data_IF_867319253906
#
_entry.id   IF_867319253906
#
_cell.length_a   1.000
_cell.length_b   1.000
_cell.length_c   1.000
_cell.angle_alpha   90.00
_cell.angle_beta   90.00
_cell.angle_gamma   90.00
#
_symmetry.space_group_name_H-M   'P 1'
#
loop_
_entity.id
_entity.type
_entity.pdbx_description
1 polymer ?
#
# COMPACT_ATOMS: atom_id res chain seq x y z
N UNK A 1 -12.04 8.45 20.86
CA UNK A 1 -11.93 9.16 20.08
C UNK A 1 -12.48 8.58 18.97
N UNK A 2 -13.85 9.61 18.12
CA UNK A 2 -13.88 9.54 17.37
C UNK A 2 -13.34 8.68 16.03
N UNK A 3 -14.04 7.81 15.23
CA UNK A 3 -13.02 7.33 14.31
C UNK A 3 -12.79 7.65 13.24
N UNK A 4 -11.53 8.12 12.78
CA UNK A 4 -11.38 8.86 11.52
C UNK A 4 -10.86 8.10 10.83
N UNK A 5 -11.36 8.99 9.54
CA UNK A 5 -11.44 8.10 8.23
C UNK A 5 -12.16 7.16 7.48
N UNK A 6 -12.13 6.31 6.61
CA UNK A 6 -13.34 5.52 5.61
C UNK A 6 -12.79 3.93 5.42
N UNK A 7 -13.42 3.57 5.01
CA UNK A 7 -13.20 1.99 4.96
C UNK A 7 -13.13 1.39 3.72
N UNK A 8 -13.14 2.46 2.55
CA UNK A 8 -12.81 2.26 1.43
C UNK A 8 -11.89 2.90 0.83
N UNK A 9 -10.54 2.76 0.16
CA UNK A 9 -9.40 3.56 -0.17
C UNK A 9 -8.81 3.07 -1.74
N UNK A 10 -8.62 3.66 -2.76
CA UNK A 10 -8.36 3.42 -3.71
C UNK A 10 -6.60 4.35 -4.28
N UNK A 11 -5.67 3.53 -4.61
CA UNK A 11 -4.52 4.07 -4.99
C UNK A 11 -4.67 3.79 -6.39
N UNK A 12 -4.66 4.85 -7.39
CA UNK A 12 -4.81 4.32 -8.83
C UNK A 12 -3.17 4.21 -9.25
N UNK A 13 -2.34 4.13 -8.54
CA UNK A 13 -0.84 4.29 -9.20
C UNK A 13 0.04 2.93 -8.14
N UNK A 14 0.79 2.43 -9.16
CA UNK A 14 1.66 1.09 -8.09
C UNK A 14 2.64 0.82 -9.40
N UNK A 15 4.13 0.78 -9.11
CA UNK A 15 4.67 -0.24 -9.90
C UNK A 15 5.97 -0.15 -9.48
N UNK A 16 6.33 -1.39 -8.87
CA UNK A 16 7.78 -1.70 -8.52
C UNK A 16 8.82 -1.93 -9.03
N UNK A 17 9.44 -0.73 -9.59
CA UNK A 17 11.20 -1.00 -9.77
C UNK A 17 11.71 -2.61 -9.88
N UNK A 18 12.18 -3.40 -10.25
CA UNK A 18 13.13 -4.52 -10.09
C UNK A 18 14.43 -4.15 -10.00
N UNK A 19 15.21 -2.48 -10.50
CA UNK A 19 16.34 -2.45 -10.66
C UNK A 19 16.65 -1.53 -9.28
N UNK A 20 17.63 -1.04 -8.25
CA UNK A 20 18.56 -0.35 -7.57
C UNK A 20 19.42 -0.01 -7.51
N UNK A 21 19.62 1.16 -7.16
CA UNK A 21 21.44 1.92 -7.22
C UNK A 21 21.42 1.29 -5.73
N UNK A 22 20.90 0.48 -5.26
CA UNK A 22 21.60 0.65 -3.60
C UNK A 22 20.96 -1.05 -3.01
N UNK A 23 21.46 -1.89 -2.08
CA UNK A 23 21.03 -2.66 -1.88
C UNK A 23 20.69 -2.95 -0.59
N UNK A 24 20.52 -1.46 0.54
CA UNK A 24 19.92 -1.69 1.28
C UNK A 24 18.61 -1.44 1.48
N UNK A 25 17.68 -2.30 1.93
CA UNK A 25 16.47 -3.05 2.36
C UNK A 25 15.74 -1.37 2.40
N UNK A 26 16.31 -0.35 3.09
CA UNK A 26 15.45 0.85 3.34
C UNK A 26 15.22 2.21 2.16
N UNK A 27 16.62 1.38 1.46
CA UNK A 27 16.50 2.20 -0.46
C UNK A 27 16.51 1.50 -1.49
N UNK A 28 16.37 0.55 -1.01
CA UNK A 28 15.77 -0.20 -2.11
C UNK A 28 14.28 -0.26 -2.99
N UNK A 29 13.87 1.06 -4.32
CA UNK A 29 13.30 0.71 -4.89
C UNK A 29 11.40 0.15 -3.92
N UNK A 30 10.63 1.05 -3.80
CA UNK A 30 9.86 0.22 -2.83
C UNK A 30 8.46 1.54 -3.19
N UNK A 31 7.38 1.12 -3.11
CA UNK A 31 6.00 1.12 -2.91
C UNK A 31 5.42 1.29 -1.05
N UNK A 32 4.67 2.04 -0.85
CA UNK A 32 4.17 1.85 0.70
C UNK A 32 2.44 2.72 0.59
N UNK A 33 2.01 1.71 1.30
CA UNK A 33 0.93 2.36 2.00
C UNK A 33 0.60 2.43 2.92
N UNK A 34 1.05 3.75 3.55
CA UNK A 34 0.53 4.00 4.77
C UNK A 34 -0.30 4.19 5.68
N UNK A 35 -0.83 2.90 6.42
CA UNK A 35 -2.19 3.36 7.29
C UNK A 35 -2.38 3.59 8.74
N UNK A 36 -2.84 4.55 8.61
CA UNK A 36 -3.33 4.63 10.35
C UNK A 36 -4.63 4.41 10.60
N UNK A 37 -4.72 3.40 11.67
CA UNK A 37 -5.94 3.17 12.82
C UNK A 37 -5.86 3.94 13.66
N UNK A 38 -6.72 4.87 14.09
CA UNK A 38 -7.21 5.90 15.04
C UNK A 38 -7.90 5.31 15.74
N UNK A 39 -8.96 4.30 15.53
CA UNK A 39 -9.96 3.33 16.25
C UNK A 39 -9.38 2.65 17.57
N UNK A 40 -10.52 2.58 18.17
CA UNK A 40 -10.14 1.62 19.35
C UNK A 40 -10.44 0.22 18.95
N UNK A 41 -10.51 -0.48 18.05
CA UNK A 41 -10.66 -1.77 17.42
C UNK A 41 -9.62 -2.04 16.75
N UNK A 42 -8.92 -3.21 16.31
CA UNK A 42 -8.28 -3.93 15.29
C UNK A 42 -9.01 -3.43 14.25
N UNK A 43 -8.35 -2.85 12.87
CA UNK A 43 -9.12 -3.15 11.59
C UNK A 43 -8.10 -3.91 10.71
N UNK A 44 -9.15 -4.87 10.02
CA UNK A 44 -8.66 -5.91 9.58
C UNK A 44 -9.14 -5.53 8.07
N UNK A 45 -7.30 -5.22 7.55
CA UNK A 45 -7.75 -4.66 6.03
C UNK A 45 -7.52 -6.26 4.58
N UNK A 46 -8.43 -5.88 3.65
CA UNK A 46 -8.44 -6.92 2.82
C UNK A 46 -8.13 -5.69 1.50
N UNK A 47 -7.04 -6.45 0.66
CA UNK A 47 -5.99 -5.56 0.03
C UNK A 47 -6.28 -6.22 -1.89
N UNK A 48 -6.59 -5.97 -2.74
CA UNK A 48 -7.34 -5.88 -4.42
C UNK A 48 -6.19 -5.77 -4.68
N UNK A 49 -5.12 -6.09 -5.66
CA UNK A 49 -4.26 -5.64 -6.97
C UNK A 49 -5.33 -5.69 -7.99
N UNK A 50 -5.22 -4.39 -8.85
CA UNK A 50 -5.60 -4.67 -10.27
C UNK A 50 -4.71 -4.32 -11.37
N UNK A 51 -4.59 -4.62 -12.16
CA UNK A 51 -3.55 -4.72 -13.60
C UNK A 51 -4.40 -4.65 -14.77
N UNK A 52 -3.24 -3.90 -15.84
CA UNK A 52 -3.55 -3.69 -16.53
C UNK A 52 -4.15 -4.52 -17.72
N UNK A 53 -4.04 -5.83 -17.94
CA UNK A 53 -3.89 -6.75 -18.80
C UNK A 53 -4.48 -8.40 -17.94
N UNK A 54 -5.31 -8.20 -17.22
CA UNK A 54 -5.30 -9.58 -16.60
C UNK A 54 -6.34 -9.30 -15.59
N UNK A 55 -6.82 -10.44 -14.93
CA UNK A 55 -7.71 -10.26 -13.40
C UNK A 55 -7.09 -9.44 -12.16
N UNK A 56 -7.76 -9.24 -11.28
CA UNK A 56 -7.33 -8.49 -9.86
C UNK A 56 -6.81 -9.95 -9.03
N UNK A 57 -6.37 -9.76 -8.49
CA UNK A 57 -5.41 -10.46 -7.47
C UNK A 57 -5.63 -10.03 -6.34
N UNK A 58 -6.20 -10.96 -5.00
CA UNK A 58 -6.65 -10.42 -3.62
C UNK A 58 -7.63 -11.60 -3.20
N UNK A 59 -7.79 -11.43 -1.65
CA UNK A 59 -7.76 -10.48 -0.77
C UNK A 59 -6.63 -11.10 -0.20
N UNK A 60 -5.26 -10.22 -0.48
CA UNK A 60 -4.27 -10.06 0.53
C UNK A 60 -4.35 -9.38 2.31
N UNK A 61 -4.37 -10.08 2.93
CA UNK A 61 -5.33 -9.53 4.56
C UNK A 61 -4.23 -8.98 5.28
N UNK A 62 -4.45 -7.62 5.88
CA UNK A 62 -3.40 -7.33 6.91
C UNK A 62 -4.10 -6.81 8.13
N UNK A 63 -3.28 -6.66 9.12
CA UNK A 63 -4.00 -6.36 10.64
C UNK A 63 -3.28 -5.27 11.14
N UNK A 64 -4.33 -3.75 11.05
CA UNK A 64 -3.54 -2.57 11.90
C UNK A 64 -4.10 -2.74 12.90
N UNK A 65 -3.69 -3.14 14.37
CA UNK A 65 -4.33 -2.82 15.57
C UNK A 65 -4.68 -1.91 16.04
N UNK A 66 -5.41 -1.72 16.75
CA UNK A 66 -6.12 -0.82 17.42
C UNK A 66 -5.32 1.20 18.17
N UNK A 67 -5.16 1.89 17.53
CA UNK A 67 -4.35 3.06 18.34
C UNK A 67 -3.05 2.62 17.26
N UNK A 68 -2.97 2.53 16.25
CA UNK A 68 -1.56 2.41 15.34
C UNK A 68 -1.25 2.78 13.94
N UNK A 69 0.03 2.28 13.52
CA UNK A 69 0.19 3.05 12.35
C UNK A 69 0.53 1.72 11.73
N UNK A 70 0.74 1.16 10.37
CA UNK A 70 1.49 0.52 9.47
C UNK A 70 2.10 1.24 8.17
N UNK A 71 3.30 0.83 8.00
CA UNK A 71 4.43 1.33 6.88
C UNK A 71 3.84 0.17 5.83
N UNK A 72 3.43 -0.27 5.05
CA UNK A 72 3.02 -1.89 4.57
C UNK A 72 3.57 -1.54 3.45
N UNK A 73 4.65 -2.08 3.12
CA UNK A 73 5.45 -1.83 1.83
C UNK A 73 4.45 -3.03 1.16
N UNK A 74 4.52 -3.01 -0.49
CA UNK A 74 3.42 -3.53 -1.03
C UNK A 74 4.43 -4.50 -1.75
N UNK A 75 5.74 -4.37 -2.22
CA UNK A 75 7.13 -5.55 -2.61
C UNK A 75 6.78 -6.68 -1.08
N UNK A 76 6.43 -6.76 0.09
CA UNK A 76 6.49 -7.55 1.06
C UNK A 76 4.95 -8.56 0.42
N UNK A 77 4.18 -7.94 0.29
CA UNK A 77 3.06 -8.90 -0.40
C UNK A 77 2.86 -10.21 -1.05
N UNK A 78 2.65 -11.03 -0.34
CA UNK A 78 3.34 -12.98 -0.82
C UNK A 78 2.38 -14.04 -1.09
N UNK A 79 1.22 -13.48 0.05
CA UNK A 79 -0.16 -14.38 0.05
C UNK A 79 -1.61 -13.62 -0.52
N UNK A 80 -1.83 -13.73 -1.85
CA UNK A 80 -2.33 -15.22 -2.32
C UNK A 80 -0.94 -15.63 -3.32
N UNK A 81 -0.42 -14.39 -3.46
CA UNK A 81 1.27 -14.19 -4.35
C UNK A 81 1.60 -13.41 -4.48
N UNK A 82 3.00 -12.85 -4.31
CA UNK A 82 4.12 -11.78 -4.74
C UNK A 82 3.28 -10.69 -6.27
N UNK A 83 3.07 -9.18 -5.68
CA UNK A 83 3.45 -8.47 -6.93
C UNK A 83 4.15 -8.78 -7.62
N UNK A 84 3.99 -8.66 -8.74
CA UNK A 84 5.26 -8.13 -9.95
C UNK A 84 5.80 -7.43 -10.27
N UNK A 85 7.04 -7.14 -9.95
CA UNK A 85 7.94 -6.43 -10.13
C UNK A 85 8.01 -6.11 -11.77
N UNK A 86 8.34 -4.51 -12.09
CA UNK A 86 8.18 -3.80 -13.39
C UNK A 86 6.74 -4.29 -13.73
N UNK A 87 5.67 -4.11 -13.50
CA UNK A 87 4.44 -3.96 -13.70
C UNK A 87 3.37 -2.78 -12.87
N UNK A 88 2.52 -1.90 -13.92
CA UNK A 88 2.24 -1.19 -13.48
C UNK A 88 0.69 -1.66 -13.17
N UNK A 89 0.27 -1.14 -12.08
CA UNK A 89 -0.85 -1.82 -11.42
C UNK A 89 -1.54 -0.72 -10.26
N UNK A 90 -2.46 -1.20 -9.85
CA UNK A 90 -3.33 -0.02 -8.84
C UNK A 90 -4.30 -0.85 -7.83
N UNK A 91 -4.28 -0.68 -6.50
CA UNK A 91 -4.69 -1.47 -5.37
C UNK A 91 -6.14 -0.13 -4.65
N UNK A 92 -6.74 -1.42 -4.34
CA UNK A 92 -8.23 -0.86 -3.31
C UNK A 92 -7.94 -1.64 -2.13
N UNK A 93 -8.25 -1.21 -0.79
CA UNK A 93 -7.82 -1.31 0.40
C UNK A 93 -9.35 -1.35 1.04
N UNK A 94 -9.80 -2.59 1.17
CA UNK A 94 -11.36 -2.78 2.70
C UNK A 94 -11.19 -2.75 4.01
N UNK A 95 -11.97 -2.04 4.63
CA UNK A 95 -11.03 -1.75 6.33
C UNK A 95 -12.49 -2.08 6.97
N UNK A 96 -12.68 -3.01 7.75
CA UNK A 96 -13.89 -3.65 8.70
C UNK A 96 -13.85 -2.02 10.09
N UNK A 97 -13.08 -1.38 9.77
CA UNK A 97 -13.48 -0.22 10.69
C UNK A 97 -12.64 1.22 9.79
N UNK A 98 -12.85 2.44 10.47
CA UNK A 98 -12.59 3.67 9.40
C UNK A 98 -10.95 3.58 9.73
N UNK A 99 -10.01 3.66 8.53
CA UNK A 99 -8.80 4.02 8.93
C UNK A 99 -8.04 4.90 7.73
N UNK A 100 -7.44 5.35 7.48
CA UNK A 100 -6.67 6.49 6.20
C UNK A 100 -5.35 5.45 5.79
N UNK A 101 -5.42 5.98 4.47
CA UNK A 101 -4.67 5.31 3.63
C UNK A 101 -3.70 6.56 2.94
N UNK A 102 -2.69 6.58 3.40
CA UNK A 102 -1.26 7.69 2.05
C UNK A 102 -0.65 6.19 1.57
N UNK A 103 -0.36 7.04 0.01
CA UNK A 103 0.55 6.28 -1.13
C UNK A 103 2.02 6.97 -0.66
N UNK A 104 2.94 6.26 -0.79
CA UNK A 104 4.17 6.64 -0.79
C UNK A 104 5.25 5.80 -1.59
N UNK A 105 5.93 6.47 -2.56
CA UNK A 105 6.85 5.83 -3.31
C UNK A 105 8.33 6.58 -3.29
N UNK A 106 9.00 5.13 -2.92
CA UNK A 106 10.88 5.88 -3.01
C UNK A 106 11.08 5.01 -4.29
N UNK A 107 12.16 5.76 -5.23
CA UNK A 107 12.18 5.63 -6.49
C UNK A 107 13.92 5.60 -6.25
N UNK A 108 14.52 4.48 -6.74
CA UNK A 108 16.07 4.45 -6.38
C UNK A 108 16.82 3.77 -7.71
N UNK A 109 16.18 4.47 -8.56
CA UNK A 109 16.84 3.51 -10.16
C UNK A 109 18.15 4.20 -10.37
N UNK A 110 18.03 5.70 -9.98
CA UNK A 110 19.72 6.53 -9.75
C UNK A 110 19.86 6.94 -8.31
N UNK A 111 21.17 7.24 -8.78
CA UNK A 111 21.69 8.00 -7.37
C UNK A 111 20.93 8.92 -6.87
N UNK A 112 20.19 9.60 -7.74
CA UNK A 112 19.59 10.82 -6.87
C UNK A 112 17.85 10.32 -7.06
N UNK A 113 17.64 9.84 -5.25
CA UNK A 113 16.51 9.05 -4.70
C UNK A 113 15.23 9.79 -5.14
N UNK A 114 14.26 9.97 -5.84
CA UNK A 114 13.28 10.44 -6.09
C UNK A 114 11.74 10.30 -5.05
N UNK A 115 10.94 11.01 -4.38
CA UNK A 115 9.89 10.24 -3.67
C UNK A 115 8.91 11.33 -4.21
N UNK A 116 7.66 10.42 -3.87
CA UNK A 116 6.41 11.17 -4.15
C UNK A 116 5.52 10.22 -3.06
N UNK A 117 4.20 11.01 -3.04
CA UNK A 117 3.62 10.59 -2.14
C UNK A 117 2.19 11.69 -2.69
N UNK A 118 0.95 11.01 -2.01
CA UNK A 118 -0.20 11.78 -1.99
C UNK A 118 -1.46 10.80 -1.27
N UNK A 119 -2.29 11.09 -0.53
CA UNK A 119 -3.55 10.68 -0.17
C UNK A 119 -4.26 9.91 -1.02
N UNK A 120 -4.68 8.61 -0.49
CA UNK A 120 -5.24 7.83 -1.74
C UNK A 120 -6.71 8.34 -1.79
N UNK A 121 -7.60 8.05 -2.64
CA UNK A 121 -8.73 8.31 -2.70
C UNK A 121 -9.85 7.55 -2.05
N UNK A 122 -10.65 8.34 -1.22
CA UNK A 122 -11.44 7.82 -0.02
C UNK A 122 -13.08 7.77 -0.54
N UNK A 123 -13.27 6.51 -0.51
CA UNK A 123 -14.88 6.14 -1.06
C UNK A 123 -15.96 5.76 0.17
N UNK A 124 -17.06 6.81 0.22
CA UNK A 124 -17.96 6.98 0.89
C UNK A 124 -18.03 8.50 2.18
#
# INVERSE_FOLDING_TARGET
>A
MEAIGRRRWAIAEGYIPSESSFSDRALISHETACILNASEQDARVAITIFFANREPVGPYRVTVAARRTLHLRLNDLDDPQPIPRDTDYASVFESDVPIIVQHTRLDSRRAEVALLSTVAYAEG
#
